data_IF_469796913299
#
_entry.id   IF_469796913299
#
_cell.length_a   1.000
_cell.length_b   1.000
_cell.length_c   1.000
_cell.angle_alpha   90.00
_cell.angle_beta   90.00
_cell.angle_gamma   90.00
#
_symmetry.space_group_name_H-M   'P 1'
#
loop_
_entity.id
_entity.type
_entity.pdbx_description
1 polymer ?
#
# COMPACT_ATOMS: atom_id res chain seq x y z
N UNK A 1 15.20 79.95 8.93
CA UNK A 1 16.45 79.15 8.97
C UNK A 1 16.32 77.71 8.41
N UNK A 2 17.20 77.68 7.24
CA UNK A 2 17.67 76.37 6.54
C UNK A 2 17.06 75.44 5.79
N UNK A 3 17.17 75.81 5.07
CA UNK A 3 17.14 74.73 3.90
C UNK A 3 18.40 73.80 4.19
N UNK A 4 18.54 72.22 3.92
CA UNK A 4 19.52 71.81 3.18
C UNK A 4 18.64 70.52 2.70
N UNK A 5 18.49 70.11 1.75
CA UNK A 5 18.52 69.01 0.86
C UNK A 5 20.05 68.26 0.84
N UNK A 6 20.35 66.92 -0.03
CA UNK A 6 21.19 66.19 -0.51
C UNK A 6 21.70 65.19 0.18
N UNK A 7 21.61 63.48 0.34
CA UNK A 7 22.04 62.99 -1.12
C UNK A 7 21.43 61.31 -1.07
N UNK A 8 21.50 60.72 -2.31
CA UNK A 8 20.64 59.65 -2.77
C UNK A 8 22.04 58.91 -2.43
N UNK A 9 21.41 57.18 -2.19
CA UNK A 9 22.39 55.62 -1.81
C UNK A 9 21.33 54.66 -2.73
N UNK A 10 21.62 55.14 -3.95
CA UNK A 10 20.85 53.68 -5.16
C UNK A 10 22.21 52.94 -5.51
N UNK A 11 21.70 51.34 -4.20
CA UNK A 11 22.19 49.91 -4.67
C UNK A 11 21.09 49.14 -5.35
N UNK A 12 20.91 49.14 -6.50
CA UNK A 12 20.61 47.85 -7.36
C UNK A 12 21.62 46.63 -7.30
N UNK A 13 20.71 45.47 -6.92
CA UNK A 13 21.67 44.10 -7.73
C UNK A 13 20.41 43.67 -8.27
N UNK A 14 19.45 43.93 -9.72
CA UNK A 14 18.99 42.94 -10.34
C UNK A 14 19.95 41.70 -11.01
N UNK A 15 19.15 40.66 -10.37
CA UNK A 15 19.53 39.29 -10.67
C UNK A 15 18.10 38.57 -10.68
N UNK A 16 17.59 39.31 -12.45
CA UNK A 16 16.64 38.90 -12.83
C UNK A 16 16.76 36.87 -13.49
N UNK A 17 15.71 36.02 -13.27
CA UNK A 17 15.59 35.15 -14.56
C UNK A 17 13.80 34.45 -13.55
N UNK A 18 12.85 34.94 -13.93
CA UNK A 18 11.88 34.12 -15.10
C UNK A 18 10.75 33.38 -13.89
N UNK A 19 9.80 33.85 -14.15
CA UNK A 19 8.39 33.52 -14.23
C UNK A 19 7.31 32.36 -13.48
N UNK A 20 6.36 33.00 -13.17
CA UNK A 20 5.45 32.24 -12.19
C UNK A 20 4.76 32.73 -11.20
N UNK A 21 3.00 33.50 -12.00
CA UNK A 21 2.31 33.67 -11.30
C UNK A 21 1.56 32.86 -11.20
N UNK A 22 1.20 33.21 -9.84
CA UNK A 22 0.76 31.98 -8.95
C UNK A 22 -0.37 31.92 -7.81
N UNK A 23 -1.59 32.47 -8.04
CA UNK A 23 -2.66 32.73 -8.01
C UNK A 23 -3.12 32.20 -6.51
N UNK A 24 -3.78 32.97 -5.75
CA UNK A 24 -4.57 32.56 -4.24
C UNK A 24 -5.95 32.01 -4.89
N UNK A 25 -5.85 30.72 -4.98
CA UNK A 25 -7.13 30.59 -5.15
C UNK A 25 -8.10 30.10 -4.02
N UNK A 26 -9.15 30.59 -3.89
CA UNK A 26 -10.17 30.59 -3.07
C UNK A 26 -11.42 30.22 -3.96
N UNK A 27 -11.15 28.52 -3.97
CA UNK A 27 -12.17 27.74 -4.53
C UNK A 27 -12.78 26.81 -3.61
N UNK A 28 -14.15 26.70 -3.90
CA UNK A 28 -14.92 25.61 -2.96
C UNK A 28 -14.81 24.28 -3.98
N UNK A 29 -13.51 23.54 -3.89
CA UNK A 29 -13.62 22.42 -5.18
C UNK A 29 -14.02 21.21 -3.86
N UNK A 30 -15.13 20.68 -4.04
CA UNK A 30 -15.54 19.22 -3.87
C UNK A 30 -14.50 18.55 -4.36
N UNK A 31 -13.82 17.95 -3.83
CA UNK A 31 -12.49 17.22 -4.22
C UNK A 31 -13.52 15.68 -4.43
N UNK A 32 -13.54 15.71 -6.06
CA UNK A 32 -13.72 14.19 -6.69
C UNK A 32 -12.69 13.52 -6.51
N UNK A 33 -13.12 12.54 -5.72
CA UNK A 33 -12.53 11.58 -5.65
C UNK A 33 -11.66 10.75 -7.07
N UNK A 34 -10.56 11.68 -7.65
CA UNK A 34 -9.56 10.66 -8.27
C UNK A 34 -8.43 10.09 -7.32
N UNK A 35 -8.88 8.72 -8.13
CA UNK A 35 -7.78 8.01 -7.65
C UNK A 35 -6.63 8.45 -8.49
N UNK A 36 -5.57 9.20 -7.42
CA UNK A 36 -4.26 9.92 -7.98
C UNK A 36 -3.10 8.59 -7.80
N UNK A 37 -2.56 8.61 -7.73
CA UNK A 37 -0.97 7.90 -7.60
C UNK A 37 -0.63 9.26 -6.48
N UNK A 38 -0.72 8.56 -5.35
CA UNK A 38 -0.70 9.24 -4.24
C UNK A 38 1.12 9.10 -4.27
N UNK A 39 1.60 10.17 -3.45
CA UNK A 39 3.35 10.55 -3.40
C UNK A 39 3.97 9.30 -2.38
N UNK A 40 4.78 9.09 -2.57
CA UNK A 40 5.46 7.94 -0.79
C UNK A 40 4.98 8.67 0.08
N UNK A 41 5.28 9.83 0.19
CA UNK A 41 5.31 10.91 1.23
C UNK A 41 3.51 11.66 1.49
N UNK A 42 2.62 11.42 1.03
CA UNK A 42 1.38 11.33 1.17
C UNK A 42 0.97 10.10 2.41
N UNK A 43 1.44 9.08 1.18
CA UNK A 43 0.69 7.78 1.59
C UNK A 43 1.56 7.34 3.39
N UNK A 44 2.79 7.99 3.47
CA UNK A 44 3.57 7.71 4.72
C UNK A 44 3.15 8.86 5.72
N UNK A 45 2.61 9.92 5.30
CA UNK A 45 1.38 10.95 6.40
C UNK A 45 0.17 10.14 6.65
N UNK A 46 -0.56 9.76 5.91
CA UNK A 46 -1.86 9.16 6.28
C UNK A 46 -1.58 8.07 6.81
N UNK A 47 -0.97 7.26 6.96
CA UNK A 47 -0.72 5.75 7.67
C UNK A 47 0.11 5.96 8.80
N UNK A 48 0.98 7.47 9.12
CA UNK A 48 1.16 8.02 10.58
C UNK A 48 -0.38 8.46 11.14
N UNK A 49 -1.16 8.86 10.46
CA UNK A 49 -2.50 9.63 10.95
C UNK A 49 -2.95 8.76 11.44
N UNK A 50 -3.08 7.40 10.88
CA UNK A 50 -4.18 6.00 11.09
C UNK A 50 -3.28 6.01 12.06
N UNK A 51 -1.53 5.91 12.21
CA UNK A 51 -1.42 4.77 13.44
C UNK A 51 -1.68 5.87 15.01
N UNK A 52 -1.43 7.17 14.42
CA UNK A 52 -2.10 7.91 15.75
C UNK A 52 -3.74 7.96 16.23
N UNK A 53 -4.30 7.38 15.42
CA UNK A 53 -5.76 7.65 15.61
C UNK A 53 -6.24 6.06 16.54
N UNK A 54 -5.31 5.50 16.01
CA UNK A 54 -5.28 3.86 16.58
C UNK A 54 -5.02 4.22 18.20
N UNK A 55 -3.99 4.31 18.56
CA UNK A 55 -3.58 4.75 19.65
C UNK A 55 -4.72 5.94 20.91
N UNK A 56 -5.14 6.87 20.12
CA UNK A 56 -6.11 7.40 21.00
C UNK A 56 -7.56 6.62 20.90
N UNK A 57 -7.38 5.70 20.04
CA UNK A 57 -8.47 4.46 20.57
C UNK A 57 -8.30 3.39 21.45
N UNK A 58 -6.82 3.61 22.19
CA UNK A 58 -6.28 2.61 22.87
C UNK A 58 -5.33 1.81 22.49
N UNK A 59 -5.35 1.41 21.02
CA UNK A 59 -4.55 0.34 20.30
C UNK A 59 -2.93 0.79 20.34
N UNK A 60 -2.42 0.18 20.98
CA UNK A 60 -0.63 0.86 21.43
C UNK A 60 -0.05 0.13 20.22
N UNK A 61 0.17 0.85 18.75
CA UNK A 61 0.56 0.60 17.81
C UNK A 61 2.26 1.70 17.42
N UNK A 62 3.30 0.84 16.99
CA UNK A 62 4.01 1.63 17.06
C UNK A 62 3.83 2.34 15.28
N UNK A 63 4.33 3.91 15.13
CA UNK A 63 4.51 4.11 13.78
C UNK A 63 5.00 3.77 12.86
N UNK A 64 4.20 3.55 10.97
CA UNK A 64 4.85 3.07 10.40
C UNK A 64 6.06 3.86 9.94
N UNK A 65 7.08 2.94 9.42
CA UNK A 65 8.34 3.46 8.76
C UNK A 65 8.32 2.85 7.35
N UNK A 66 8.60 4.45 6.73
CA UNK A 66 8.98 4.17 5.37
C UNK A 66 10.82 3.96 5.15
N UNK A 67 10.80 2.66 4.30
CA UNK A 67 12.08 2.08 3.70
C UNK A 67 12.55 3.16 2.33
N UNK A 68 13.89 2.56 2.06
CA UNK A 68 14.71 3.42 1.07
C UNK A 68 13.85 3.49 -0.70
N UNK A 69 12.88 2.45 -0.59
CA UNK A 69 12.17 1.68 -1.42
C UNK A 69 10.19 2.23 -1.74
N UNK A 70 10.10 3.28 -0.26
CA UNK A 70 9.35 3.87 -0.37
C UNK A 70 8.06 2.91 0.32
N UNK A 71 8.35 1.70 0.96
CA UNK A 71 6.87 0.70 1.15
C UNK A 71 6.89 1.43 2.53
N UNK A 72 5.66 1.52 3.03
CA UNK A 72 5.45 1.96 3.93
C UNK A 72 4.63 0.60 5.17
N UNK A 73 5.73 0.46 6.26
CA UNK A 73 5.56 -0.76 6.69
C UNK A 73 5.24 -0.73 8.76
N UNK A 74 4.03 -1.10 9.05
CA UNK A 74 3.86 -0.86 10.52
C UNK A 74 5.20 -2.71 11.24
N UNK A 75 5.40 -1.90 12.41
CA UNK A 75 6.44 -2.27 13.19
C UNK A 75 5.67 -3.31 14.20
N UNK A 76 6.26 -4.91 13.98
CA UNK A 76 5.69 -5.79 15.18
C UNK A 76 5.49 -4.95 16.63
N UNK A 77 4.73 -5.36 17.33
CA UNK A 77 4.53 -5.08 18.85
C UNK A 77 6.05 -5.54 19.30
N UNK A 78 6.38 -4.93 19.96
CA UNK A 78 7.75 -5.62 20.78
C UNK A 78 7.36 -6.62 22.02
N UNK A 79 7.49 -7.54 22.18
CA UNK A 79 7.36 -8.97 22.55
C UNK A 79 6.90 -9.14 23.99
N UNK A 80 6.57 -7.62 24.27
CA UNK A 80 5.53 -7.82 25.60
C UNK A 80 4.00 -6.89 25.57
N UNK A 81 3.85 -6.34 24.31
CA UNK A 81 2.46 -6.14 24.10
C UNK A 81 1.44 -7.07 24.32
N UNK A 82 0.66 -6.28 25.48
CA UNK A 82 -0.82 -6.94 25.95
C UNK A 82 -1.45 -7.36 24.68
N UNK A 83 -1.95 -8.74 24.86
CA UNK A 83 -3.21 -9.04 23.71
C UNK A 83 -4.04 -8.14 23.50
N UNK A 84 -4.09 -7.69 22.42
CA UNK A 84 -4.73 -6.59 21.61
C UNK A 84 -5.99 -7.20 21.77
N UNK A 85 -7.28 -6.76 22.93
CA UNK A 85 -8.32 -6.90 22.06
C UNK A 85 -9.05 -6.89 20.81
N UNK A 86 -9.70 -8.20 20.12
CA UNK A 86 -9.85 -7.69 19.07
C UNK A 86 -11.45 -7.28 18.55
N UNK A 87 -11.67 -6.94 19.45
CA UNK A 87 -13.37 -6.14 19.34
C UNK A 87 -12.66 -4.58 19.24
N UNK A 88 -11.60 -4.45 20.73
CA UNK A 88 -11.35 -3.17 20.34
C UNK A 88 -10.26 -2.49 19.74
N UNK A 89 -9.57 -3.21 18.71
CA UNK A 89 -8.84 -3.37 17.73
C UNK A 89 -10.17 -2.95 16.65
N UNK A 90 -11.12 -3.59 16.20
CA UNK A 90 -11.90 -3.24 15.04
C UNK A 90 -12.68 -2.02 15.31
N UNK A 91 -13.07 -1.77 16.42
CA UNK A 91 -13.77 -0.56 16.67
C UNK A 91 -13.03 1.03 16.43
N UNK A 92 -11.75 0.58 16.95
CA UNK A 92 -10.57 1.91 16.84
C UNK A 92 -10.41 2.02 15.01
N UNK A 93 -10.15 0.77 13.97
CA UNK A 93 -10.08 0.76 12.75
C UNK A 93 -11.31 1.04 12.07
N UNK A 94 -12.34 0.61 12.83
CA UNK A 94 -13.58 1.66 12.29
C UNK A 94 -13.67 2.81 12.37
N UNK A 95 -13.31 3.40 13.35
CA UNK A 95 -12.98 5.25 13.35
C UNK A 95 -12.28 5.34 12.83
N UNK A 96 -11.07 5.15 12.62
CA UNK A 96 -9.40 5.68 12.19
C UNK A 96 -9.30 4.98 10.62
N UNK A 97 -10.15 4.49 9.72
CA UNK A 97 -9.87 3.47 8.66
C UNK A 97 -9.89 4.80 7.50
N UNK A 98 -10.57 5.93 7.53
CA UNK A 98 -10.66 7.07 6.98
C UNK A 98 -9.34 7.97 6.41
N UNK A 99 -8.55 7.12 7.34
CA UNK A 99 -6.90 7.69 7.42
C UNK A 99 -6.03 7.17 6.20
N UNK A 100 -6.55 5.87 5.85
CA UNK A 100 -6.22 4.58 5.15
C UNK A 100 -6.57 5.16 3.91
N UNK A 101 -5.87 4.96 2.77
CA UNK A 101 -6.34 4.73 1.32
C UNK A 101 -7.26 3.32 1.17
N UNK A 102 -8.01 3.25 0.65
CA UNK A 102 -9.40 2.41 0.70
C UNK A 102 -9.48 1.31 1.93
N UNK A 103 -9.34 2.72 3.03
CA UNK A 103 -9.88 2.26 4.21
C UNK A 103 -8.95 1.15 4.78
N UNK A 104 -7.36 1.18 4.30
CA UNK A 104 -6.76 -0.09 4.69
C UNK A 104 -7.12 -1.60 4.39
N UNK A 105 -7.73 -1.45 3.18
CA UNK A 105 -7.43 -3.02 2.63
C UNK A 105 -7.55 -3.25 1.57
N UNK A 106 -6.71 -4.03 1.46
CA UNK A 106 -5.84 -4.47 0.48
C UNK A 106 -6.88 -3.92 -0.54
N UNK A 107 -6.01 -3.65 -2.37
CA UNK A 107 -7.08 -3.06 -3.41
C UNK A 107 -7.37 -4.52 -3.86
N UNK A 108 -8.40 -4.09 -4.69
CA UNK A 108 -9.19 -4.71 -4.91
C UNK A 108 -8.09 -5.43 -6.95
N UNK A 109 -7.82 -6.57 -7.05
CA UNK A 109 -7.32 -6.86 -7.99
C UNK A 109 -8.39 -6.61 -9.48
N UNK A 110 -8.09 -6.06 -10.63
CA UNK A 110 -8.44 -5.72 -11.61
C UNK A 110 -9.02 -6.98 -12.09
N UNK A 111 -10.22 -6.71 -12.62
CA UNK A 111 -11.01 -7.35 -13.83
C UNK A 111 -10.12 -8.38 -14.36
N UNK A 112 -9.01 -7.83 -15.46
CA UNK A 112 -7.79 -8.29 -16.14
C UNK A 112 -7.28 -9.05 -15.29
N UNK A 113 -6.87 -8.82 -14.04
CA UNK A 113 -5.53 -9.83 -12.89
C UNK A 113 -6.38 -11.55 -12.30
N UNK A 114 -7.95 -10.66 -12.00
CA UNK A 114 -8.88 -11.62 -11.93
C UNK A 114 -8.89 -12.99 -13.28
N UNK A 115 -9.11 -12.43 -14.03
CA UNK A 115 -8.97 -13.01 -14.98
C UNK A 115 -7.74 -14.31 -15.08
N UNK A 116 -6.57 -13.69 -15.31
CA UNK A 116 -5.38 -13.82 -15.27
C UNK A 116 -5.25 -14.98 -13.95
N UNK A 117 -5.94 -14.87 -12.57
CA UNK A 117 -5.85 -15.53 -11.97
C UNK A 117 -7.21 -16.83 -12.01
N UNK A 118 -7.98 -16.64 -12.77
CA UNK A 118 -8.69 -17.93 -12.69
C UNK A 118 -8.09 -18.67 -14.26
N UNK A 119 -7.45 -18.23 -15.22
CA UNK A 119 -6.35 -19.15 -15.94
C UNK A 119 -5.55 -19.73 -15.25
N UNK A 120 -4.80 -19.22 -13.89
CA UNK A 120 -3.75 -19.92 -13.17
C UNK A 120 -4.51 -21.41 -12.62
N UNK A 121 -5.66 -20.77 -11.98
CA UNK A 121 -6.47 -22.04 -11.62
C UNK A 121 -6.62 -23.03 -12.13
N UNK A 122 -7.26 -22.62 -13.56
CA UNK A 122 -7.18 -23.60 -14.16
C UNK A 122 -6.43 -24.55 -14.97
N UNK A 123 -4.81 -23.87 -15.19
CA UNK A 123 -3.83 -24.56 -15.21
C UNK A 123 -3.42 -25.19 -14.14
N UNK A 124 -3.00 -25.33 -13.15
CA UNK A 124 -3.23 -25.84 -11.96
C UNK A 124 -4.05 -27.16 -11.68
N UNK A 125 -5.33 -27.14 -12.21
CA UNK A 125 -6.24 -28.46 -12.41
C UNK A 125 -5.70 -29.36 -13.34
N UNK A 126 -5.44 -28.76 -14.33
CA UNK A 126 -4.69 -29.82 -15.43
C UNK A 126 -3.17 -30.24 -15.19
N UNK A 127 -2.49 -29.64 -14.37
CA UNK A 127 -1.34 -30.00 -13.81
C UNK A 127 -1.22 -31.07 -12.64
N UNK A 128 -1.91 -31.44 -11.92
CA UNK A 128 -2.26 -32.58 -11.56
C UNK A 128 -2.85 -31.84 -10.06
N UNK A 129 -3.53 -30.72 -9.86
CA UNK A 129 -4.42 -30.37 -8.98
C UNK A 129 -6.02 -29.85 -8.91
N UNK A 130 -6.45 -31.19 -9.25
CA UNK A 130 -8.38 -30.83 -9.45
C UNK A 130 -9.22 -30.30 -9.06
N UNK A 131 -8.87 -30.58 -7.69
CA UNK A 131 -9.51 -29.51 -6.58
C UNK A 131 -8.67 -28.12 -6.33
N UNK A 132 -8.11 -27.41 -7.32
CA UNK A 132 -7.76 -26.20 -7.31
C UNK A 132 -8.37 -25.47 -7.49
N UNK A 133 -8.67 -24.39 -6.04
CA UNK A 133 -9.91 -23.54 -5.97
C UNK A 133 -9.66 -22.36 -7.33
N UNK A 134 -11.02 -21.39 -7.53
CA UNK A 134 -10.66 -20.57 -8.17
C UNK A 134 -10.89 -19.04 -7.53
N UNK A 135 -9.94 -17.69 -7.80
CA UNK A 135 -9.99 -17.06 -6.63
C UNK A 135 -11.54 -16.37 -6.29
N UNK A 136 -11.58 -15.76 -5.43
CA UNK A 136 -12.45 -14.56 -4.87
C UNK A 136 -12.34 -13.33 -5.65
N UNK A 137 -14.19 -12.76 -5.88
CA UNK A 137 -14.15 -11.68 -6.67
C UNK A 137 -13.03 -10.44 -5.88
N UNK A 138 -12.46 -10.95 -4.94
CA UNK A 138 -11.78 -9.50 -4.05
C UNK A 138 -10.18 -9.87 -4.65
N UNK A 139 -9.79 -10.76 -5.33
CA UNK A 139 -8.72 -11.78 -6.02
C UNK A 139 -7.68 -12.21 -5.23
N UNK A 140 -8.45 -12.64 -3.91
CA UNK A 140 -7.21 -14.12 -3.23
C UNK A 140 -7.86 -15.42 -4.03
N UNK A 141 -6.72 -16.46 -3.71
CA UNK A 141 -7.34 -17.81 -3.41
C UNK A 141 -7.19 -18.03 -2.46
N UNK A 142 -8.14 -19.18 -1.68
CA UNK A 142 -8.37 -19.52 -0.50
C UNK A 142 -8.42 -20.61 -0.77
N UNK A 143 -7.23 -21.52 -0.08
CA UNK A 143 -7.15 -23.13 -0.16
C UNK A 143 -7.73 -23.53 0.98
N UNK A 144 -8.77 -23.88 0.64
CA UNK A 144 -10.07 -24.73 1.80
C UNK A 144 -10.03 -26.06 1.70
N UNK A 145 -9.30 -26.96 2.71
CA UNK A 145 -9.74 -28.18 2.60
C UNK A 145 -8.41 -29.30 2.18
N UNK A 146 -7.24 -28.60 1.90
CA UNK A 146 -6.29 -29.49 2.27
C UNK A 146 -5.79 -30.62 3.13
N UNK A 147 -6.89 -31.39 3.44
CA UNK A 147 -7.07 -32.77 4.24
C UNK A 147 -6.20 -33.41 4.40
N UNK A 148 -5.24 -33.53 2.83
CA UNK A 148 -4.25 -35.00 2.75
C UNK A 148 -2.85 -33.94 2.55
N UNK A 149 -2.94 -32.86 2.67
CA UNK A 149 -1.73 -31.86 2.43
C UNK A 149 -1.00 -32.02 0.69
N UNK A 150 -1.73 -32.42 0.03
CA UNK A 150 -1.73 -32.47 -1.13
C UNK A 150 -1.28 -31.39 -2.11
N UNK A 151 -1.78 -30.23 -1.55
CA UNK A 151 -1.61 -28.81 -1.59
C UNK A 151 -0.47 -28.04 -1.10
N UNK A 152 0.79 -29.01 -0.45
CA UNK A 152 2.08 -28.36 -0.10
C UNK A 152 2.67 -27.63 -1.45
N UNK A 153 2.71 -26.52 -0.68
CA UNK A 153 3.53 -25.45 -1.66
C UNK A 153 5.20 -25.85 -1.42
N UNK A 154 6.22 -26.89 -0.91
CA UNK A 154 7.01 -27.24 -0.96
C UNK A 154 6.97 -28.41 -1.77
N UNK A 155 6.05 -29.03 -2.20
CA UNK A 155 5.93 -30.39 -2.72
C UNK A 155 6.86 -30.09 -4.04
N UNK A 156 7.43 -31.43 -4.78
CA UNK A 156 7.92 -30.92 -6.56
C UNK A 156 7.03 -30.98 -6.90
N UNK A 157 5.66 -31.61 -7.07
CA UNK A 157 4.66 -31.72 -7.82
C UNK A 157 4.05 -30.07 -7.88
N UNK A 158 4.03 -29.69 -6.48
CA UNK A 158 3.36 -28.09 -6.48
C UNK A 158 4.59 -27.10 -7.17
N UNK A 159 5.56 -27.19 -7.13
CA UNK A 159 6.68 -26.44 -7.72
C UNK A 159 6.61 -26.65 -9.51
N UNK A 160 6.36 -28.13 -9.88
CA UNK A 160 6.09 -28.64 -11.08
C UNK A 160 5.11 -27.69 -11.99
N UNK A 161 4.00 -28.00 -11.36
CA UNK A 161 2.48 -27.40 -11.68
C UNK A 161 2.56 -25.68 -11.66
N UNK A 162 3.27 -25.02 -10.41
CA UNK A 162 3.26 -24.11 -10.58
C UNK A 162 4.33 -23.46 -11.48
N UNK A 163 5.43 -23.40 -11.93
CA UNK A 163 6.45 -23.20 -12.92
C UNK A 163 5.40 -23.29 -14.04
N UNK A 164 4.76 -23.78 -14.50
CA UNK A 164 4.20 -24.29 -15.78
C UNK A 164 3.24 -22.86 -16.17
N UNK A 165 2.88 -22.50 -14.93
CA UNK A 165 1.29 -22.18 -14.62
C UNK A 165 1.49 -20.36 -14.26
N UNK A 166 3.14 -19.59 -13.60
CA UNK A 166 2.78 -19.06 -13.28
C UNK A 166 3.13 -17.34 -14.10
N UNK A 167 3.38 -17.73 -15.48
CA UNK A 167 2.56 -16.85 -16.61
C UNK A 167 1.30 -16.35 -15.91
N UNK A 168 0.62 -16.18 -15.73
CA UNK A 168 -0.63 -16.03 -15.62
C UNK A 168 -1.61 -15.65 -13.89
N UNK A 169 0.03 -15.56 -13.46
CA UNK A 169 0.17 -14.28 -12.17
C UNK A 169 0.33 -13.12 -12.17
N UNK A 170 -0.47 -12.95 -11.80
CA UNK A 170 -0.59 -10.64 -12.19
C UNK A 170 1.07 -10.60 -11.29
N UNK A 171 1.62 -9.46 -11.34
CA UNK A 171 2.47 -8.84 -10.91
C UNK A 171 1.82 -8.07 -10.14
N UNK A 172 2.03 -8.10 -8.86
CA UNK A 172 1.50 -7.01 -7.35
C UNK A 172 2.29 -6.31 -7.52
N UNK A 173 1.89 -4.72 -7.19
CA UNK A 173 2.56 -3.46 -7.06
C UNK A 173 2.80 -3.26 -5.57
N UNK A 174 3.94 -3.18 -5.80
CA UNK A 174 4.63 -3.48 -4.23
C UNK A 174 5.40 -4.80 -3.85
N UNK A 175 5.47 -5.58 -4.69
CA UNK A 175 5.97 -6.99 -4.93
C UNK A 175 7.33 -6.40 -5.64
N UNK A 176 8.39 -6.17 -5.11
CA UNK A 176 9.36 -5.81 -5.19
C UNK A 176 10.57 -7.13 -5.43
N UNK A 177 10.21 -7.55 -6.70
CA UNK A 177 11.06 -8.62 -7.37
C UNK A 177 11.69 -9.68 -6.85
N UNK A 178 11.21 -9.98 -5.38
CA UNK A 178 11.60 -11.30 -5.18
C UNK A 178 10.91 -12.53 -5.69
N UNK A 179 11.49 -12.37 -6.68
CA UNK A 179 11.34 -14.35 -7.24
C UNK A 179 11.63 -15.14 -5.93
N UNK A 180 10.56 -15.90 -5.59
CA UNK A 180 10.53 -16.85 -4.87
C UNK A 180 10.90 -17.75 -5.14
N UNK A 181 12.69 -17.56 -5.39
CA UNK A 181 13.42 -18.70 -5.18
C UNK A 181 13.88 -18.87 -4.19
N UNK A 182 12.88 -20.49 -3.41
CA UNK A 182 13.72 -21.33 -2.57
C UNK A 182 14.44 -20.35 -1.47
N UNK A 183 14.53 -21.18 -0.05
CA UNK A 183 14.79 -21.43 0.90
C UNK A 183 13.95 -21.58 1.99
N UNK A 184 14.30 -23.29 2.27
CA UNK A 184 15.44 -23.83 2.93
C UNK A 184 15.07 -23.88 4.59
N UNK A 185 14.77 -24.69 5.51
CA UNK A 185 15.49 -24.55 6.69
C UNK A 185 15.26 -26.57 6.86
#
# INVERSE_FOLDING_TARGET
MALAAILLLLTGCAGENNNGEGVASAGDGKASATTGTQSEGDLAAQTAKFAQCMRDNGIDMPDPQVDGEGRVSFGMPKGDAEPVDREKMQAAHEKCKQHLPNGGEPPKLSDEDLEKMRKFSQCMRENGYPDFPDPQPEGGIRIEGDQNGDMDPESQKWKDAHAKCEQYMPTRPGDGGQKQTGGGS
#
